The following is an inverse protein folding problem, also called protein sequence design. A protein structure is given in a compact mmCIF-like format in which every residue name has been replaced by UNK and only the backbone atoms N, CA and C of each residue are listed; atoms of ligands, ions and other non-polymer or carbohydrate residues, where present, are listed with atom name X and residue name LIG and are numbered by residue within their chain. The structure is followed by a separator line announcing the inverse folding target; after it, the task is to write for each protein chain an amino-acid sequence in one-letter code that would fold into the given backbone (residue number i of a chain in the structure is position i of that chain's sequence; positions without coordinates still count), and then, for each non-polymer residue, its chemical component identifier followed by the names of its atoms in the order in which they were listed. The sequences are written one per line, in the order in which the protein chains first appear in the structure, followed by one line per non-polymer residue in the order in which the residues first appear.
data_IF_864915758287
#
_entry.id   IF_864915758287
#
_cell.length_a   1.000
_cell.length_b   1.000
_cell.length_c   1.000
_cell.angle_alpha   90.00
_cell.angle_beta   90.00
_cell.angle_gamma   90.00
#
_symmetry.space_group_name_H-M   'P 1'
#
loop_
_entity.id
_entity.type
_entity.pdbx_description
1 polymer ?
#
# COMPACT_ATOMS: atom_id res chain seq x y z
N UNK A 1 8.14 -17.81 -19.63
CA UNK A 1 8.91 -16.73 -18.85
C UNK A 1 8.95 -17.06 -17.04
N UNK A 2 10.34 -17.33 -16.80
CA UNK A 2 9.68 -17.48 -15.49
C UNK A 2 10.06 -16.32 -14.95
N UNK A 3 9.39 -16.02 -14.22
CA UNK A 3 9.41 -14.30 -13.34
C UNK A 3 10.90 -14.17 -12.31
N UNK A 4 11.69 -13.28 -12.68
CA UNK A 4 13.07 -13.29 -11.73
C UNK A 4 12.37 -12.29 -10.31
N UNK A 5 11.28 -11.79 -10.33
CA UNK A 5 10.79 -11.25 -9.03
C UNK A 5 9.74 -11.53 -8.51
N UNK A 6 9.72 -11.80 -7.40
CA UNK A 6 7.98 -12.31 -6.41
C UNK A 6 8.24 -10.62 -5.73
N UNK A 7 7.05 -10.10 -5.61
CA UNK A 7 6.61 -9.23 -4.87
C UNK A 7 5.72 -10.18 -3.53
N UNK A 8 6.32 -9.76 -2.44
CA UNK A 8 5.71 -10.73 -0.92
C UNK A 8 4.49 -9.56 -0.48
N UNK A 9 3.45 -10.58 -0.04
CA UNK A 9 2.20 -9.67 0.56
C UNK A 9 3.01 -9.23 1.92
N UNK A 10 1.93 -7.87 2.20
CA UNK A 10 1.99 -7.37 3.18
C UNK A 10 0.98 -8.05 4.66
N UNK A 11 0.71 -9.08 3.89
CA UNK A 11 -0.17 -9.97 4.64
C UNK A 11 0.27 -11.26 5.07
N UNK A 12 1.43 -11.42 4.71
CA UNK A 12 2.29 -13.18 5.20
C UNK A 12 3.04 -13.07 6.60
N UNK A 13 2.85 -13.38 7.17
CA UNK A 13 3.72 -14.04 8.47
C UNK A 13 4.43 -14.85 8.03
N UNK A 14 4.26 -15.75 6.60
CA UNK A 14 5.42 -16.60 6.21
C UNK A 14 6.09 -16.17 5.29
N UNK A 15 6.70 -14.40 5.36
CA UNK A 15 7.60 -14.01 4.05
C UNK A 15 8.79 -14.41 4.45
N UNK A 16 9.58 -14.73 5.72
CA UNK A 16 10.78 -15.30 5.94
C UNK A 16 11.06 -16.71 5.32
N UNK A 17 10.03 -17.55 5.79
CA UNK A 17 10.09 -19.01 4.91
C UNK A 17 9.81 -18.75 3.32
N UNK A 18 9.52 -17.57 2.70
CA UNK A 18 8.99 -17.60 1.53
C UNK A 18 10.42 -17.34 0.96
N UNK A 19 11.37 -16.54 1.99
CA UNK A 19 12.59 -15.82 0.88
C UNK A 19 13.69 -16.91 1.40
N UNK A 20 13.77 -17.74 2.05
CA UNK A 20 14.81 -19.10 2.15
C UNK A 20 14.11 -20.60 1.12
N UNK A 21 13.06 -20.27 1.09
CA UNK A 21 12.60 -21.20 -0.61
C UNK A 21 13.08 -20.58 -1.89
N UNK A 22 12.90 -19.78 -1.88
CA UNK A 22 13.16 -19.39 -3.20
C UNK A 22 14.69 -18.50 -3.62
N UNK A 23 14.69 -18.84 -4.74
CA UNK A 23 16.06 -17.98 -5.69
C UNK A 23 15.92 -16.87 -6.50
N UNK A 24 14.59 -16.23 -6.06
CA UNK A 24 14.20 -15.45 -6.94
C UNK A 24 14.30 -14.19 -6.24
N UNK A 25 14.51 -13.09 -7.10
CA UNK A 25 14.73 -11.57 -6.09
C UNK A 25 13.21 -11.09 -5.74
N UNK A 26 13.61 -10.81 -4.54
CA UNK A 26 11.88 -10.61 -3.63
C UNK A 26 12.22 -9.13 -3.17
N UNK A 27 10.78 -8.82 -3.40
CA UNK A 27 10.18 -7.08 -3.40
C UNK A 27 9.10 -7.14 -2.12
N UNK A 28 9.58 -6.60 -1.38
CA UNK A 28 8.85 -6.03 -0.31
C UNK A 28 8.16 -4.57 0.24
N UNK A 29 6.61 -4.27 0.03
CA UNK A 29 6.62 -2.79 -0.30
C UNK A 29 6.18 -2.92 1.26
N UNK A 30 7.19 -1.66 1.90
CA UNK A 30 7.43 -1.50 3.13
C UNK A 30 6.49 -0.19 3.43
N UNK A 31 6.33 0.57 2.88
CA UNK A 31 5.47 2.21 3.06
C UNK A 31 4.36 2.36 1.79
N UNK A 32 3.43 2.77 2.09
CA UNK A 32 2.49 3.38 1.33
C UNK A 32 1.56 2.73 1.51
N UNK A 33 0.52 3.42 0.49
CA UNK A 33 -1.29 3.39 0.25
C UNK A 33 -1.19 1.77 0.16
N UNK A 34 -1.84 1.07 0.41
CA UNK A 34 -2.01 -0.43 -0.54
C UNK A 34 -3.53 -0.50 -1.37
N UNK A 35 -3.50 -0.63 -2.66
CA UNK A 35 -4.11 -0.74 -3.39
C UNK A 35 -5.29 -2.14 -2.81
N UNK A 36 -6.88 -1.57 -2.73
CA UNK A 36 -7.79 -2.68 -2.32
C UNK A 36 -9.14 -3.21 -2.98
N UNK A 37 -8.69 -2.02 -4.25
CA UNK A 37 -9.71 -2.47 -4.97
C UNK A 37 -9.13 -1.98 -6.22
N UNK A 38 -9.49 -2.37 -7.64
CA UNK A 38 -9.21 -1.84 -8.96
C UNK A 38 -10.63 -1.99 -9.81
N UNK A 39 -11.12 -1.70 -11.01
CA UNK A 39 -11.99 -1.55 -11.49
C UNK A 39 -12.20 -0.94 -12.90
N UNK A 40 -11.53 -1.35 -14.28
CA UNK A 40 -11.98 -0.63 -15.56
C UNK A 40 -12.60 0.01 -15.55
N UNK A 41 -13.83 0.22 -14.45
CA UNK A 41 -14.81 1.55 -14.65
C UNK A 41 -14.32 2.72 -14.06
N UNK A 42 -14.62 3.65 -14.91
CA UNK A 42 -14.28 4.89 -14.25
C UNK A 42 -15.66 5.65 -13.35
N UNK A 43 -15.95 4.75 -12.39
CA UNK A 43 -16.76 5.03 -11.20
C UNK A 43 -17.01 6.60 -10.77
N UNK A 44 -15.92 6.99 -10.50
CA UNK A 44 -16.05 8.67 -10.16
C UNK A 44 -17.13 9.13 -11.01
N UNK A 45 -16.62 9.14 -12.24
CA UNK A 45 -16.64 9.90 -14.00
C UNK A 45 -18.29 9.64 -13.62
N UNK A 46 -18.59 8.16 -13.59
CA UNK A 46 -20.40 7.54 -13.88
C UNK A 46 -21.04 8.10 -12.69
N UNK A 47 -20.60 8.17 -11.78
CA UNK A 47 -20.78 9.05 -10.42
C UNK A 47 -21.36 10.61 -10.77
N UNK A 48 -20.26 11.32 -10.85
CA UNK A 48 -20.03 12.44 -11.48
C UNK A 48 -21.67 13.01 -12.40
N UNK A 49 -21.66 12.06 -13.42
CA UNK A 49 -22.23 11.74 -14.86
C UNK A 49 -24.28 11.75 -14.29
N UNK A 50 -24.19 11.09 -13.27
CA UNK A 50 -25.10 10.42 -13.39
C UNK A 50 -25.85 11.61 -12.05
N UNK A 51 -25.47 12.25 -11.35
CA UNK A 51 -25.43 12.77 -10.33
C UNK A 51 -25.60 14.80 -10.48
N UNK A 52 -24.45 15.20 -12.11
CA UNK A 52 -24.72 16.16 -13.39
C UNK A 52 -24.04 16.85 -11.78
N UNK A 53 -22.74 16.25 -11.63
CA UNK A 53 -21.81 17.12 -10.58
C UNK A 53 -20.62 17.57 -11.92
N UNK A 54 -20.01 18.75 -11.22
CA UNK A 54 -19.11 19.46 -11.82
C UNK A 54 -17.64 19.37 -11.78
N UNK A 55 -17.37 17.72 -11.70
CA UNK A 55 -15.96 17.52 -11.37
C UNK A 55 -14.90 18.00 -10.64
N UNK A 56 -15.43 19.15 -10.09
CA UNK A 56 -14.33 19.93 -9.15
C UNK A 56 -13.89 19.16 -8.02
N UNK A 57 -13.74 17.98 -7.90
CA UNK A 57 -13.36 17.14 -6.70
C UNK A 57 -11.82 16.49 -6.98
N UNK A 58 -11.04 17.30 -6.02
CA UNK A 58 -9.45 17.12 -6.37
C UNK A 58 -9.21 15.63 -5.29
N UNK A 59 -10.16 15.43 -4.86
CA UNK A 59 -9.75 14.15 -3.53
C UNK A 59 -11.22 13.76 -3.58
N UNK A 60 -11.28 12.06 -3.98
CA UNK A 60 -12.34 11.75 -3.87
C UNK A 60 -11.90 10.49 -2.52
N UNK A 61 -13.13 9.91 -1.87
CA UNK A 61 -13.37 9.11 -1.03
C UNK A 61 -14.64 8.62 -1.09
N UNK A 62 -14.29 7.08 -0.81
CA UNK A 62 -15.34 6.55 -0.10
C UNK A 62 -15.44 6.17 0.95
N UNK A 63 -16.59 5.99 1.52
CA UNK A 63 -16.85 6.27 3.15
C UNK A 63 -17.19 4.95 3.85
N UNK A 64 -16.90 4.09 4.54
CA UNK A 64 -17.51 2.19 5.15
C UNK A 64 -17.29 2.90 6.30
N UNK A 65 -18.55 2.58 7.25
CA UNK A 65 -18.29 2.39 8.77
C UNK A 65 -17.27 3.75 9.20
N UNK A 66 -17.58 5.26 8.61
CA UNK A 66 -16.89 6.36 9.11
C UNK A 66 -15.59 6.37 8.73
N UNK A 67 -14.97 5.80 8.08
CA UNK A 67 -13.20 5.72 6.90
C UNK A 67 -13.75 5.79 6.03
N UNK A 68 -12.89 6.72 5.86
CA UNK A 68 -12.22 7.28 4.66
C UNK A 68 -11.17 6.23 3.72
N UNK A 69 -11.60 5.65 2.50
CA UNK A 69 -10.30 5.17 1.46
C UNK A 69 -10.69 6.36 0.54
N UNK A 70 -9.09 6.27 -0.16
CA UNK A 70 -8.81 7.03 -1.15
C UNK A 70 -9.09 6.34 -2.45
N UNK A 71 -9.82 7.47 -2.86
CA UNK A 71 -9.87 7.02 -4.51
C UNK A 71 -9.47 7.87 -5.64
N UNK A 72 -8.71 7.47 -7.03
CA UNK A 72 -8.27 8.10 -7.88
C UNK A 72 -9.17 7.13 -8.95
N UNK A 73 -9.16 7.91 -9.78
CA UNK A 73 -10.41 7.14 -11.20
C UNK A 73 -9.40 7.93 -12.65
N UNK A 74 -8.86 7.45 -13.26
CA UNK A 74 -7.45 7.98 -14.13
C UNK A 74 -7.86 7.05 -15.30
N UNK A 75 -6.79 6.94 -16.37
CA UNK A 75 -7.27 6.45 -17.97
C UNK A 75 -6.97 4.76 -17.54
N UNK A 76 -6.80 4.23 -16.68
CA UNK A 76 -6.92 2.90 -16.53
C UNK A 76 -7.59 2.40 -16.05
N UNK A 77 -8.58 3.46 -14.99
CA UNK A 77 -10.18 3.13 -14.64
C UNK A 77 -9.92 3.61 -12.74
N UNK A 78 -10.54 2.92 -11.96
CA UNK A 78 -10.58 3.47 -10.56
C UNK A 78 -10.07 2.33 -9.70
N UNK A 79 -9.61 2.90 -8.88
CA UNK A 79 -8.36 2.18 -7.76
C UNK A 79 -8.56 3.08 -6.50
N UNK A 80 -8.97 1.80 -5.52
CA UNK A 80 -9.16 2.57 -4.01
C UNK A 80 -8.12 1.88 -3.38
N UNK A 81 -7.95 2.65 -2.39
CA UNK A 81 -6.69 2.45 -1.32
C UNK A 81 -7.34 2.03 0.45
N UNK A 82 -5.97 1.67 0.77
CA UNK A 82 -5.87 1.26 2.05
C UNK A 82 -6.79 2.85 2.74
N UNK A 83 -7.20 2.68 3.69
CA UNK A 83 -7.64 4.32 4.59
C UNK A 83 -6.43 4.87 4.97
N UNK A 84 -5.23 4.51 5.69
CA UNK A 84 -3.96 4.95 5.83
C UNK A 84 -3.06 4.13 5.03
N UNK A 85 -2.01 4.24 4.79
CA UNK A 85 -0.35 3.99 4.69
C UNK A 85 0.19 2.65 5.60
N UNK A 86 0.63 1.29 4.91
CA UNK A 86 1.45 0.82 5.54
C UNK A 86 2.68 1.57 6.06
N UNK A 87 3.61 0.89 7.05
CA UNK A 87 4.18 1.52 7.79
C UNK A 87 5.16 0.24 8.18
N UNK A 88 5.76 -0.91 7.14
CA UNK A 88 6.52 -2.62 7.84
C UNK A 88 7.96 -1.66 8.24
N UNK A 89 8.17 -0.83 9.12
CA UNK A 89 9.54 -0.57 9.34
C UNK A 89 9.99 -1.36 9.92
N UNK A 90 9.55 -1.98 11.65
CA UNK A 90 10.19 -3.22 12.48
C UNK A 90 10.91 -4.47 11.78
N UNK A 91 9.46 -4.42 10.35
CA UNK A 91 9.77 -5.92 9.68
C UNK A 91 10.82 -5.87 8.83
N UNK A 92 10.86 -4.40 8.43
CA UNK A 92 12.34 -3.98 7.33
C UNK A 92 13.46 -4.24 8.28
N UNK A 93 13.16 -4.15 9.42
CA UNK A 93 14.65 -3.75 10.07
C UNK A 93 15.20 -5.47 10.46
N UNK A 94 14.47 -6.45 10.65
CA UNK A 94 14.43 -7.44 10.62
C UNK A 94 15.43 -8.66 8.90
N UNK A 95 14.67 -8.38 8.37
CA UNK A 95 14.51 -8.61 6.72
C UNK A 95 15.96 -8.37 5.87
N UNK A 96 15.94 -6.52 6.14
CA UNK A 96 16.86 -5.72 5.59
C UNK A 96 17.98 -6.38 4.80
N UNK A 97 18.55 -7.42 5.74
CA UNK A 97 20.00 -8.02 5.06
C UNK A 97 19.75 -9.29 4.41
N UNK A 98 18.73 -9.54 4.27
CA UNK A 98 17.78 -10.51 3.10
C UNK A 98 17.15 -9.67 2.05
N UNK A 99 16.84 -8.56 1.96
CA UNK A 99 16.18 -8.22 1.25
C UNK A 99 16.78 -7.30 0.13
N UNK A 100 17.55 -7.27 -1.08
CA UNK A 100 17.88 -6.30 -1.74
C UNK A 100 17.32 -5.41 -2.02
N UNK A 101 15.71 -5.37 -2.13
CA UNK A 101 14.69 -4.39 -2.92
C UNK A 101 13.20 -4.52 -1.77
N UNK A 102 13.23 -3.30 -1.40
CA UNK A 102 12.19 -2.71 -0.83
C UNK A 102 11.29 -1.29 -1.74
N UNK A 103 9.90 -1.54 -1.37
CA UNK A 103 8.92 -0.52 -2.04
C UNK A 103 8.72 0.21 -1.13
N UNK A 104 8.60 1.40 -1.92
CA UNK A 104 8.11 2.39 -0.93
C UNK A 104 7.66 3.48 -1.97
N UNK A 105 6.07 3.97 -1.87
CA UNK A 105 5.19 4.32 -2.54
C UNK A 105 4.97 5.78 -1.96
N UNK A 106 5.11 6.94 -2.53
CA UNK A 106 5.04 7.98 -2.30
C UNK A 106 3.07 8.52 -2.75
N UNK A 107 2.82 8.15 -3.08
CA UNK A 107 1.30 7.96 -3.68
C UNK A 107 0.39 8.48 -2.54
N UNK A 108 -0.45 9.79 -2.79
CA UNK A 108 -1.08 10.22 -2.06
C UNK A 108 -0.47 10.55 -0.34
N UNK A 109 0.81 10.62 -0.66
CA UNK A 109 1.66 11.11 0.44
C UNK A 109 2.08 12.40 0.12
N UNK A 110 2.35 13.78 0.96
CA UNK A 110 3.19 14.42 0.82
C UNK A 110 4.29 14.87 1.01
N UNK A 111 5.46 15.22 -0.11
CA UNK A 111 6.52 15.23 -0.46
C UNK A 111 7.01 15.41 0.53
N UNK A 112 7.11 16.13 1.93
CA UNK A 112 8.16 16.50 3.14
C UNK A 112 7.69 15.48 3.70
N UNK A 113 6.56 14.86 4.13
CA UNK A 113 6.13 13.53 4.87
C UNK A 113 7.15 12.79 4.11
N UNK A 114 6.77 12.19 3.09
CA UNK A 114 7.51 11.55 2.27
C UNK A 114 9.66 11.38 2.58
N UNK A 115 9.97 12.17 2.52
CA UNK A 115 11.34 12.35 2.76
C UNK A 115 11.25 12.41 4.33
N UNK A 116 10.77 12.20 4.75
CA UNK A 116 10.76 12.16 6.13
C UNK A 116 11.10 10.64 6.43
N UNK A 117 9.84 9.76 5.64
CA UNK A 117 9.77 8.37 5.71
C UNK A 117 11.46 7.80 5.06
N UNK A 118 11.87 8.26 3.86
CA UNK A 118 13.18 8.17 3.60
C UNK A 118 14.62 8.52 4.44
N UNK A 119 14.47 9.48 5.24
CA UNK A 119 15.32 9.51 6.44
C UNK A 119 15.26 8.85 6.73
N UNK A 120 14.15 8.42 7.78
CA UNK A 120 14.65 6.98 8.87
C UNK A 120 14.95 5.72 8.36
N UNK A 121 14.15 5.42 7.26
CA UNK A 121 15.05 4.58 6.46
C UNK A 121 16.43 4.05 6.20
N UNK A 122 16.72 5.41 5.45
CA UNK A 122 18.20 5.82 5.41
C UNK A 122 19.19 5.71 6.40
N UNK A 123 18.55 6.15 7.15
CA UNK A 123 19.32 6.51 8.71
C UNK A 123 18.87 5.57 9.64
N UNK A 124 18.31 4.58 9.59
CA UNK A 124 17.46 3.91 10.38
C UNK A 124 17.58 4.30 12.24
N UNK A 125 16.99 5.33 11.80
CA UNK A 125 16.39 6.15 13.10
C UNK A 125 14.84 5.75 13.92
N UNK A 126 15.43 6.04 15.51
CA UNK A 126 13.96 5.56 15.97
C UNK A 126 13.06 6.42 15.76
N UNK A 127 13.41 7.72 14.92
CA UNK A 127 12.61 9.39 15.24
C UNK A 127 10.74 8.58 14.74
N UNK A 128 10.28 9.63 15.19
CA UNK A 128 8.69 9.38 14.72
C UNK A 128 8.59 10.45 13.33
N UNK A 129 7.60 9.50 12.57
CA UNK A 129 7.56 10.52 11.36
C UNK A 129 5.81 10.89 11.98
N UNK A 130 5.66 12.29 11.43
CA UNK A 130 4.63 12.76 11.67
C UNK A 130 3.54 12.28 10.21
N UNK A 131 3.20 11.05 10.38
CA UNK A 131 2.36 10.31 9.56
C UNK A 131 1.42 9.62 9.94
N UNK A 132 0.32 8.93 10.26
CA UNK A 132 -0.91 8.48 10.80
C UNK A 132 -0.48 7.09 9.75
N UNK A 133 -0.24 5.77 10.32
CA UNK A 133 0.04 5.05 9.44
C UNK A 133 -0.64 2.88 10.14
N UNK A 134 -1.11 2.48 9.49
CA UNK A 134 -1.76 1.22 9.75
C UNK A 134 -0.93 0.29 10.14
N UNK A 135 -0.86 -0.67 10.98
CA UNK A 135 -0.19 -2.07 9.76
C UNK A 135 -0.88 -3.13 8.88
N UNK A 136 -2.22 -2.41 8.75
CA UNK A 136 -3.72 -3.38 7.97
C UNK A 136 -3.25 -4.35 7.60
N UNK A 137 -2.98 -5.18 7.56
CA UNK A 137 -2.92 -6.94 7.02
C UNK A 137 -1.86 -7.32 7.90
N UNK A 138 -1.05 -6.97 7.48
CA UNK A 138 0.25 -7.37 8.63
C UNK A 138 0.71 -8.82 9.27
N UNK A 139 -0.60 -8.25 10.21
CA UNK A 139 -0.75 -9.09 11.53
C UNK A 139 -2.01 -10.01 11.73
N UNK A 140 -2.79 -9.69 10.58
CA UNK A 140 -4.05 -10.52 10.63
C UNK A 140 -3.88 -11.73 10.45
N UNK A 141 -4.28 -13.21 10.38
CA UNK A 141 -4.81 -14.12 10.19
C UNK A 141 -5.70 -13.88 8.66
N UNK A 142 -5.02 -14.84 7.74
CA UNK A 142 -6.43 -14.55 6.24
C UNK A 142 -7.01 -15.81 7.01
N UNK A 143 -8.41 -15.64 6.50
CA UNK A 143 -9.78 -16.39 7.13
C UNK A 143 -10.26 -16.89 6.10
N UNK A 144 -9.39 -17.98 5.48
CA UNK A 144 -10.36 -18.88 4.09
C UNK A 144 -11.31 -19.56 4.20
N UNK A 145 -12.67 -19.17 4.29
CA UNK A 145 -14.13 -19.56 4.27
C UNK A 145 -13.76 -20.26 3.04
N UNK A 146 -13.04 -22.00 3.03
CA UNK A 146 -13.77 -22.70 2.25
C UNK A 146 -15.40 -23.23 2.32
N UNK A 147 -16.39 -22.55 1.72
CA UNK A 147 -17.70 -22.68 0.88
C UNK A 147 -17.81 -24.51 0.69
#
# INVERSE_FOLDING_TARGET
IESKCILISNSDTKRLEIMEQTNSELYYMIFGYLPMFVSERHQIQNYEKHFKLNGETNYNYFINENVKYPIIDNELGTFAFSSLPVFAYQEYLEIKDKMPYVILSDLLIEKEKFLQVLKKIKNETEEEIDIKTSPNFLYQDTIYKIK
#
